data_IF_942627804991
#
_entry.id   IF_942627804991
#
_cell.length_a   1.000
_cell.length_b   1.000
_cell.length_c   1.000
_cell.angle_alpha   90.00
_cell.angle_beta   90.00
_cell.angle_gamma   90.00
#
_symmetry.space_group_name_H-M   'P 1'
#
loop_
_entity.id
_entity.type
_entity.pdbx_description
1 polymer ?
#
# COMPACT_ATOMS: atom_id res chain seq x y z
N UNK A 1 -12.14 -13.64 -53.60
CA UNK A 1 -12.52 -12.83 -52.70
C UNK A 1 -12.60 -12.53 -51.24
N UNK A 2 -12.16 -11.75 -50.69
CA UNK A 2 -11.71 -11.49 -49.56
C UNK A 2 -12.67 -11.19 -48.79
N UNK A 3 -13.13 -11.92 -47.77
CA UNK A 3 -14.33 -11.33 -47.00
C UNK A 3 -13.68 -10.18 -46.29
N UNK A 4 -13.81 -9.06 -46.35
CA UNK A 4 -13.48 -7.97 -45.41
C UNK A 4 -14.55 -8.18 -44.29
N UNK A 5 -14.44 -8.31 -43.44
CA UNK A 5 -15.24 -8.62 -41.84
C UNK A 5 -15.78 -6.81 -41.83
N UNK A 6 -16.88 -6.18 -42.20
CA UNK A 6 -17.03 -5.58 -42.21
C UNK A 6 -17.95 -5.45 -40.67
N UNK A 7 -17.37 -5.93 -39.96
CA UNK A 7 -18.01 -5.60 -38.32
C UNK A 7 -18.48 -4.36 -37.75
N UNK A 8 -19.60 -3.75 -37.79
CA UNK A 8 -20.28 -2.35 -38.19
C UNK A 8 -19.50 -1.12 -37.69
N UNK A 9 -19.97 -0.44 -38.01
CA UNK A 9 -19.93 1.37 -37.78
C UNK A 9 -20.76 1.65 -36.31
N UNK A 10 -20.27 0.68 -35.81
CA UNK A 10 -20.66 1.63 -34.42
C UNK A 10 -21.01 2.89 -34.14
N UNK A 11 -22.38 3.25 -34.04
CA UNK A 11 -22.47 4.78 -33.61
C UNK A 11 -21.84 5.78 -35.09
N UNK A 12 -22.40 5.61 -36.24
CA UNK A 12 -22.11 5.74 -37.38
C UNK A 12 -21.84 7.68 -37.45
N UNK A 13 -22.15 8.40 -36.11
CA UNK A 13 -22.43 9.83 -36.22
C UNK A 13 -20.79 10.25 -35.84
N UNK A 14 -19.84 9.11 -35.24
CA UNK A 14 -18.72 9.36 -34.47
C UNK A 14 -17.82 9.94 -35.87
N UNK A 15 -16.96 10.52 -35.31
CA UNK A 15 -15.53 11.08 -36.77
C UNK A 15 -15.16 10.01 -37.18
N UNK A 16 -15.13 9.98 -38.60
CA UNK A 16 -14.12 9.45 -39.44
C UNK A 16 -12.83 9.56 -38.61
N UNK A 17 -11.78 8.40 -39.29
CA UNK A 17 -10.48 8.66 -38.67
C UNK A 17 -9.45 10.15 -39.59
N UNK A 18 -9.48 11.05 -38.97
CA UNK A 18 -8.97 12.25 -39.62
C UNK A 18 -7.25 11.83 -38.98
N UNK A 19 -7.10 11.75 -37.78
CA UNK A 19 -5.65 11.47 -37.24
C UNK A 19 -5.05 10.06 -36.69
N UNK A 20 -5.12 9.32 -37.48
CA UNK A 20 -4.50 8.07 -37.15
C UNK A 20 -5.60 6.86 -36.39
N UNK A 21 -6.44 6.15 -37.30
CA UNK A 21 -6.98 4.77 -36.39
C UNK A 21 -7.40 4.33 -35.34
N UNK A 22 -7.85 5.73 -34.87
CA UNK A 22 -8.48 5.87 -32.77
C UNK A 22 -9.85 5.80 -33.24
N UNK A 23 -10.36 6.49 -34.01
CA UNK A 23 -12.18 5.89 -33.76
C UNK A 23 -12.56 4.56 -34.49
N UNK A 24 -11.95 4.22 -35.66
CA UNK A 24 -11.73 2.78 -35.84
C UNK A 24 -11.46 1.23 -34.84
N UNK A 25 -10.68 1.94 -34.50
CA UNK A 25 -10.61 1.21 -32.85
C UNK A 25 -11.16 0.96 -31.32
N UNK A 26 -12.40 2.47 -31.82
CA UNK A 26 -13.33 2.39 -30.91
C UNK A 26 -14.58 2.02 -31.01
N UNK A 27 -14.67 2.43 -32.75
CA UNK A 27 -15.83 1.32 -33.17
C UNK A 27 -16.11 -0.03 -33.18
N UNK A 28 -14.64 -1.11 -33.52
CA UNK A 28 -14.69 -2.09 -33.57
C UNK A 28 -14.41 -2.65 -31.81
N UNK A 29 -13.80 -1.89 -30.70
CA UNK A 29 -14.25 -2.39 -29.46
C UNK A 29 -15.53 -1.75 -29.07
N UNK A 30 -16.63 -0.92 -29.40
CA UNK A 30 -17.97 -0.60 -28.96
C UNK A 30 -18.89 -1.27 -29.91
N UNK A 31 -18.32 -2.61 -30.53
CA UNK A 31 -18.97 -3.69 -31.72
C UNK A 31 -18.84 -4.74 -31.12
N UNK A 32 -17.79 -5.05 -30.57
CA UNK A 32 -17.35 -5.98 -29.66
C UNK A 32 -18.02 -6.10 -28.35
N UNK A 33 -17.59 -5.30 -27.39
CA UNK A 33 -17.52 -5.64 -25.94
C UNK A 33 -18.32 -4.56 -25.37
N UNK A 34 -19.39 -5.07 -24.69
CA UNK A 34 -20.32 -3.86 -23.76
C UNK A 34 -20.18 -3.87 -22.48
N UNK A 35 -20.62 -2.75 -21.99
CA UNK A 35 -20.73 -2.31 -21.01
C UNK A 35 -19.85 -1.06 -20.25
N UNK A 36 -19.42 -0.80 -21.52
CA UNK A 36 -18.35 0.10 -20.82
C UNK A 36 -19.04 1.74 -20.97
N UNK A 37 -20.37 1.77 -21.03
CA UNK A 37 -21.13 3.17 -20.84
C UNK A 37 -20.67 4.10 -21.93
N UNK A 38 -20.00 5.28 -20.97
CA UNK A 38 -20.23 6.54 -21.66
C UNK A 38 -18.80 6.43 -22.58
N UNK A 39 -17.73 5.47 -22.63
CA UNK A 39 -16.65 4.86 -23.80
C UNK A 39 -17.59 4.56 -25.42
N UNK A 40 -18.69 4.17 -24.93
CA UNK A 40 -19.30 4.04 -26.57
C UNK A 40 -21.08 4.61 -26.12
N UNK A 41 -20.71 5.96 -25.57
CA UNK A 41 -21.77 6.47 -25.82
C UNK A 41 -21.85 7.61 -27.19
N UNK A 42 -22.78 7.27 -28.16
CA UNK A 42 -22.85 7.66 -29.46
C UNK A 42 -22.89 9.38 -29.38
N UNK A 43 -23.56 9.78 -28.87
CA UNK A 43 -23.71 11.11 -28.49
C UNK A 43 -22.84 12.18 -27.53
N UNK A 44 -21.80 11.56 -26.71
CA UNK A 44 -20.93 11.82 -26.17
C UNK A 44 -19.92 11.13 -25.39
N UNK A 45 -19.25 10.59 -26.16
CA UNK A 45 -18.11 9.76 -26.18
C UNK A 45 -16.92 9.76 -25.26
N UNK A 46 -16.50 9.26 -24.30
CA UNK A 46 -15.30 10.16 -23.14
C UNK A 46 -14.20 9.49 -24.19
N UNK A 47 -13.37 10.82 -24.24
CA UNK A 47 -12.31 10.97 -25.01
C UNK A 47 -11.10 11.83 -24.45
N UNK A 48 -9.96 11.07 -23.58
CA UNK A 48 -9.15 11.88 -22.72
C UNK A 48 -9.29 12.61 -23.27
N UNK A 49 -8.73 14.03 -22.89
CA UNK A 49 -8.06 15.13 -23.06
C UNK A 49 -7.03 15.65 -22.08
N UNK A 50 -6.02 16.11 -22.66
CA UNK A 50 -4.55 16.17 -21.34
C UNK A 50 -5.14 17.54 -20.64
N UNK A 51 -5.09 17.31 -19.40
CA UNK A 51 -5.43 18.89 -18.97
C UNK A 51 -3.95 19.48 -18.22
N UNK A 52 -3.94 20.72 -18.38
CA UNK A 52 -2.53 21.53 -18.17
C UNK A 52 -2.06 20.87 -16.40
N UNK A 53 -1.30 21.10 -16.90
CA UNK A 53 -0.48 21.04 -15.08
C UNK A 53 -0.21 22.16 -14.82
N UNK A 54 -0.93 22.25 -13.76
CA UNK A 54 -0.78 23.66 -12.48
C UNK A 54 0.56 23.97 -12.76
N UNK A 55 1.32 25.83 -12.54
CA UNK A 55 1.81 25.37 -12.59
C UNK A 55 3.02 26.00 -11.45
N UNK A 56 1.82 25.84 -10.31
CA UNK A 56 2.72 25.47 -8.71
C UNK A 56 2.96 23.82 -8.51
N UNK A 57 3.32 22.78 -9.81
CA UNK A 57 3.42 22.00 -9.08
C UNK A 57 4.65 21.62 -9.84
N UNK A 58 5.46 21.15 -8.94
CA UNK A 58 7.05 21.13 -8.95
C UNK A 58 7.82 20.23 -10.37
N UNK A 59 7.25 19.04 -9.95
CA UNK A 59 7.21 17.97 -11.13
C UNK A 59 6.09 16.96 -11.91
N UNK A 60 6.47 16.04 -13.22
CA UNK A 60 6.14 15.02 -13.83
C UNK A 60 5.85 13.71 -12.69
N UNK A 61 4.79 13.19 -12.24
CA UNK A 61 5.11 12.02 -11.38
C UNK A 61 4.16 10.85 -12.11
N UNK A 62 5.23 9.95 -12.68
CA UNK A 62 4.33 8.97 -13.48
C UNK A 62 3.30 7.54 -12.71
N UNK A 63 2.35 7.69 -13.10
CA UNK A 63 1.30 6.70 -13.05
C UNK A 63 1.57 5.49 -13.48
N UNK A 64 1.61 4.11 -12.63
CA UNK A 64 1.86 3.00 -13.49
C UNK A 64 0.38 1.88 -12.70
N UNK A 65 -0.38 1.37 -13.62
CA UNK A 65 -1.34 0.76 -13.11
C UNK A 65 -1.21 -0.74 -13.57
N UNK A 66 -1.12 -1.59 -12.33
CA UNK A 66 -1.21 -2.94 -12.40
C UNK A 66 -2.72 -3.78 -13.03
N UNK A 67 -2.85 -3.95 -13.48
CA UNK A 67 -3.92 -4.69 -14.81
C UNK A 67 -4.00 -6.06 -15.01
N UNK A 68 -4.95 -6.81 -14.87
CA UNK A 68 -5.10 -8.14 -15.11
C UNK A 68 -6.48 -8.68 -16.08
N UNK A 69 -7.05 -9.38 -15.83
CA UNK A 69 -8.26 -9.96 -16.82
C UNK A 69 -9.60 -8.78 -16.32
N UNK A 70 -9.80 -7.53 -15.66
CA UNK A 70 -10.20 -7.46 -15.36
C UNK A 70 -10.77 -6.40 -16.27
N UNK A 71 -11.37 -6.13 -17.10
CA UNK A 71 -11.07 -4.29 -18.34
C UNK A 71 -12.11 -3.68 -17.83
N UNK A 72 -13.25 -4.01 -17.36
CA UNK A 72 -14.15 -2.88 -17.01
C UNK A 72 -13.94 -2.50 -15.49
N UNK A 73 -13.19 -2.61 -14.19
CA UNK A 73 -12.28 -2.15 -13.08
C UNK A 73 -11.29 -1.38 -13.98
N UNK A 74 -10.60 -1.87 -14.85
CA UNK A 74 -9.35 -1.11 -15.24
C UNK A 74 -10.15 0.14 -16.06
N UNK A 75 -11.14 0.01 -16.85
CA UNK A 75 -11.58 1.33 -17.66
C UNK A 75 -12.19 2.58 -16.47
N UNK A 76 -12.50 1.73 -15.27
CA UNK A 76 -13.29 2.83 -14.20
C UNK A 76 -12.02 3.57 -13.85
N UNK A 77 -11.28 2.86 -13.57
CA UNK A 77 -9.90 3.82 -13.02
C UNK A 77 -9.38 4.38 -13.86
N UNK A 78 -9.08 3.83 -15.00
CA UNK A 78 -8.67 5.21 -16.45
C UNK A 78 -9.16 6.25 -16.44
N UNK A 79 -10.16 6.16 -16.17
CA UNK A 79 -11.39 7.45 -16.52
C UNK A 79 -11.16 8.25 -15.18
N UNK A 80 -11.03 7.77 -14.61
CA UNK A 80 -10.84 8.44 -12.88
C UNK A 80 -9.21 9.20 -12.91
N UNK A 81 -8.22 8.85 -13.43
CA UNK A 81 -6.77 8.47 -13.77
C UNK A 81 -6.72 10.32 -14.58
N UNK A 82 -7.36 10.06 -15.72
CA UNK A 82 -7.40 10.46 -17.06
C UNK A 82 -8.21 12.13 -16.81
N UNK A 83 -8.92 11.88 -15.90
CA UNK A 83 -10.34 13.15 -15.57
C UNK A 83 -8.95 13.91 -14.47
N UNK A 84 -8.01 13.69 -13.24
CA UNK A 84 -6.96 14.50 -12.47
C UNK A 84 -6.41 15.50 -13.28
N UNK A 85 -6.42 16.80 -12.70
CA UNK A 85 -5.96 17.79 -13.43
C UNK A 85 -4.56 17.25 -13.46
N UNK A 86 -3.72 17.69 -14.47
CA UNK A 86 -2.21 18.05 -14.94
C UNK A 86 -1.74 16.20 -15.38
N UNK A 87 -2.56 15.73 -15.30
CA UNK A 87 -2.40 13.97 -15.99
C UNK A 87 -2.61 14.07 -17.24
N UNK A 88 -1.11 13.84 -18.15
CA UNK A 88 -1.51 13.76 -19.48
C UNK A 88 -1.56 11.92 -19.70
N UNK A 89 -1.77 11.79 -20.85
CA UNK A 89 -1.68 10.23 -21.45
C UNK A 89 -0.39 9.50 -21.33
N UNK A 90 0.76 10.65 -21.32
CA UNK A 90 2.21 10.24 -21.39
C UNK A 90 2.54 9.82 -20.05
N UNK A 91 1.90 10.53 -18.71
CA UNK A 91 2.22 10.21 -17.20
C UNK A 91 1.58 8.58 -17.34
N UNK A 92 0.89 8.13 -17.94
CA UNK A 92 -0.04 6.79 -17.62
C UNK A 92 0.67 5.69 -18.20
N UNK A 93 1.03 4.69 -17.80
CA UNK A 93 1.45 3.25 -17.88
C UNK A 93 0.69 1.90 -17.30
N UNK A 94 0.25 1.55 -18.11
CA UNK A 94 -0.76 0.23 -17.99
C UNK A 94 0.52 -0.97 -17.96
N UNK A 95 0.28 -1.83 -16.80
CA UNK A 95 0.87 -2.95 -16.79
C UNK A 95 0.05 -3.98 -17.19
N UNK A 96 -0.24 -4.89 -17.92
CA UNK A 96 -1.33 -5.48 -18.17
C UNK A 96 -0.33 -7.12 -18.07
N UNK A 97 -1.05 -7.67 -17.55
CA UNK A 97 -0.38 -9.35 -16.54
C UNK A 97 -1.53 -10.26 -17.64
N UNK A 98 -0.02 -11.22 -18.49
CA UNK A 98 -0.93 -11.47 -19.65
C UNK A 98 -1.75 -10.92 -20.84
N UNK A 99 -1.66 -11.65 -22.01
CA UNK A 99 -2.38 -10.49 -23.31
C UNK A 99 -4.01 -10.78 -23.26
N UNK A 100 -4.45 -10.36 -22.41
CA UNK A 100 -5.83 -9.95 -22.45
C UNK A 100 -6.43 -9.11 -23.43
N UNK A 101 -7.01 -9.55 -24.75
CA UNK A 101 -7.46 -9.09 -25.71
C UNK A 101 -8.38 -7.70 -25.16
N UNK A 102 -9.36 -7.87 -24.54
CA UNK A 102 -10.27 -6.90 -23.97
C UNK A 102 -9.33 -5.71 -23.48
N UNK A 103 -8.83 -5.93 -22.82
CA UNK A 103 -7.90 -5.18 -21.77
C UNK A 103 -6.83 -4.03 -22.80
N UNK A 104 -6.12 -4.78 -23.70
CA UNK A 104 -5.35 -4.18 -24.46
C UNK A 104 -5.98 -3.35 -25.33
N UNK A 105 -6.94 -3.71 -25.98
CA UNK A 105 -7.64 -2.86 -27.16
C UNK A 105 -8.76 -1.79 -26.02
N UNK A 106 -9.05 -1.71 -24.98
CA UNK A 106 -9.44 -0.53 -24.11
C UNK A 106 -8.12 0.39 -24.09
N UNK A 107 -7.66 -0.49 -23.51
CA UNK A 107 -5.47 0.41 -23.10
C UNK A 107 -5.02 1.46 -24.93
N UNK A 108 -5.24 1.08 -25.79
CA UNK A 108 -5.30 1.12 -27.11
C UNK A 108 -5.89 2.37 -27.50
N UNK A 109 -7.63 1.97 -27.21
CA UNK A 109 -8.50 2.86 -27.55
C UNK A 109 -8.29 3.91 -26.90
N UNK A 110 -7.74 4.01 -25.49
CA UNK A 110 -7.84 5.38 -24.84
C UNK A 110 -6.18 6.21 -25.20
N UNK A 111 -5.26 5.15 -25.77
CA UNK A 111 -4.42 5.71 -26.41
C UNK A 111 -2.99 5.64 -25.45
N UNK A 112 -3.13 4.83 -24.64
CA UNK A 112 -2.14 5.20 -23.55
C UNK A 112 -0.64 3.96 -23.71
N UNK A 113 0.39 4.22 -22.80
CA UNK A 113 1.45 3.53 -22.65
C UNK A 113 1.05 2.05 -22.07
N UNK A 114 1.60 0.99 -22.33
CA UNK A 114 1.35 0.08 -21.94
C UNK A 114 2.49 -0.88 -22.36
N UNK A 115 2.43 -1.99 -21.30
CA UNK A 115 3.29 -2.78 -21.42
C UNK A 115 3.09 -4.07 -21.20
N UNK A 116 3.36 -5.48 -21.65
CA UNK A 116 2.36 -6.84 -21.72
C UNK A 116 3.87 -7.81 -20.88
N UNK A 117 3.13 -8.10 -19.62
CA UNK A 117 3.77 -8.73 -18.97
C UNK A 117 3.54 -10.70 -19.40
N UNK A 118 4.49 -11.51 -19.30
CA UNK A 118 4.26 -12.75 -19.84
C UNK A 118 4.22 -13.25 -18.61
N UNK A 119 2.94 -13.90 -17.81
CA UNK A 119 2.45 -14.30 -16.78
C UNK A 119 3.76 -15.29 -16.18
N UNK A 120 4.77 -14.97 -14.89
CA UNK A 120 5.64 -15.63 -14.26
C UNK A 120 4.38 -15.88 -12.66
N UNK A 121 5.47 -17.12 -12.27
CA UNK A 121 5.01 -17.50 -10.96
C UNK A 121 3.94 -19.17 -10.90
N UNK A 122 4.43 -19.44 -10.27
CA UNK A 122 3.46 -21.19 -9.88
C UNK A 122 2.22 -20.63 -9.20
N UNK A 123 1.21 -20.45 -10.21
CA UNK A 123 0.00 -20.45 -9.05
C UNK A 123 -0.78 -21.14 -8.85
N UNK A 124 -0.15 -22.50 -8.46
CA UNK A 124 -0.82 -23.45 -7.75
C UNK A 124 -1.29 -23.86 -5.95
N UNK A 125 0.05 -23.73 -5.58
CA UNK A 125 -0.18 -23.13 -3.81
C UNK A 125 -0.49 -22.08 -3.21
N UNK A 126 -0.38 -20.81 -4.34
CA UNK A 126 -0.54 -19.48 -4.21
C UNK A 126 -0.41 -18.69 -5.39
N UNK A 127 -0.92 -16.83 -5.29
CA UNK A 127 -0.70 -16.50 -6.25
C UNK A 127 -0.15 -14.96 -5.89
N UNK A 128 0.28 -15.63 -4.54
CA UNK A 128 1.57 -14.02 -4.32
C UNK A 128 2.65 -14.51 -5.09
N UNK A 129 3.03 -15.29 -5.64
CA UNK A 129 4.06 -15.12 -6.14
C UNK A 129 4.25 -14.52 -7.84
N UNK A 130 2.88 -14.57 -7.91
CA UNK A 130 2.76 -14.44 -9.53
C UNK A 130 2.31 -12.59 -10.22
N UNK A 131 1.22 -12.24 -8.79
CA UNK A 131 1.59 -10.78 -8.08
C UNK A 131 2.45 -10.15 -8.33
N UNK A 132 3.69 -10.19 -7.51
CA UNK A 132 5.07 -10.24 -6.87
C UNK A 132 5.75 -9.86 -7.92
N UNK A 133 5.90 -10.98 -9.10
CA UNK A 133 6.91 -10.89 -10.29
C UNK A 133 5.89 -9.71 -11.22
N UNK A 134 4.59 -9.75 -11.52
CA UNK A 134 4.11 -8.66 -12.35
C UNK A 134 4.31 -7.21 -11.79
N UNK A 135 4.28 -7.18 -10.59
CA UNK A 135 4.90 -5.74 -10.22
C UNK A 135 5.82 -5.35 -10.55
N UNK A 136 6.79 -6.47 -10.14
CA UNK A 136 8.77 -6.24 -10.28
C UNK A 136 8.79 -6.06 -12.23
N UNK A 137 8.01 -6.57 -12.34
CA UNK A 137 7.91 -5.94 -14.31
C UNK A 137 7.68 -4.54 -14.59
N UNK A 138 6.46 -4.10 -13.87
CA UNK A 138 6.04 -2.93 -14.13
C UNK A 138 7.06 -1.81 -13.59
N UNK A 139 7.17 -2.17 -12.23
CA UNK A 139 8.28 -1.42 -11.93
C UNK A 139 9.37 -1.23 -12.78
N UNK A 140 10.25 -2.37 -12.97
CA UNK A 140 11.43 -2.44 -13.50
C UNK A 140 11.52 -1.46 -15.22
N UNK A 141 10.24 -2.05 -16.33
CA UNK A 141 9.60 -1.06 -16.78
C UNK A 141 9.35 -0.14 -17.06
N UNK A 142 8.71 0.41 -16.20
CA UNK A 142 8.51 2.08 -16.05
C UNK A 142 9.96 2.84 -15.53
N UNK A 143 10.93 2.17 -15.14
CA UNK A 143 12.18 2.62 -15.04
C UNK A 143 12.91 2.97 -16.01
N UNK A 144 13.05 1.89 -16.82
CA UNK A 144 13.66 2.06 -18.27
C UNK A 144 12.96 3.03 -19.34
N UNK A 145 11.56 3.05 -19.51
CA UNK A 145 10.91 3.84 -20.20
C UNK A 145 10.81 4.72 -20.04
N UNK A 146 10.84 5.30 -18.88
CA UNK A 146 11.18 6.72 -18.30
C UNK A 146 11.89 7.00 -17.66
N UNK A 147 13.27 7.44 -18.26
CA UNK A 147 14.51 7.59 -17.31
C UNK A 147 14.28 8.99 -16.79
N UNK A 148 13.53 9.93 -17.32
CA UNK A 148 13.61 11.41 -16.38
C UNK A 148 12.40 11.81 -15.33
N UNK A 149 11.66 10.12 -15.73
CA UNK A 149 10.82 10.23 -14.36
C UNK A 149 11.32 10.23 -12.66
N UNK A 150 11.44 11.00 -12.08
CA UNK A 150 12.42 10.66 -10.51
C UNK A 150 11.04 9.96 -9.43
N UNK A 151 9.88 10.03 -9.58
CA UNK A 151 8.76 9.67 -8.71
C UNK A 151 7.62 8.74 -9.07
N UNK A 152 7.26 7.72 -8.84
CA UNK A 152 6.02 6.79 -9.08
C UNK A 152 4.82 6.23 -8.44
N UNK A 153 3.76 6.12 -9.11
CA UNK A 153 2.71 6.16 -8.29
C UNK A 153 1.74 4.87 -8.89
N UNK A 154 1.78 4.17 -7.97
CA UNK A 154 1.37 2.44 -8.32
C UNK A 154 -0.13 2.32 -7.64
N UNK A 155 -0.80 1.88 -8.78
CA UNK A 155 -2.21 1.70 -8.40
C UNK A 155 -2.70 0.14 -9.37
N UNK A 156 -3.86 0.19 -8.82
CA UNK A 156 -3.94 -1.47 -8.60
C UNK A 156 -5.55 -1.03 -9.44
N UNK A 157 -5.96 -2.08 -10.55
CA UNK A 157 -7.35 -1.79 -11.19
C UNK A 157 -8.39 -2.02 -10.61
N UNK A 158 -8.54 -1.96 -9.34
CA UNK A 158 -9.73 -2.41 -8.86
C UNK A 158 -10.05 -0.99 -7.65
N UNK A 159 -9.07 -0.06 -7.56
CA UNK A 159 -9.42 1.25 -6.64
C UNK A 159 -10.71 2.03 -7.05
N UNK A 160 -11.01 2.62 -6.44
CA UNK A 160 -11.39 3.93 -6.80
C UNK A 160 -10.66 4.99 -5.95
N UNK A 161 -10.40 6.43 -7.30
CA UNK A 161 -9.66 7.43 -6.44
C UNK A 161 -10.73 8.58 -6.60
N UNK A 162 -9.95 9.54 -5.19
CA UNK A 162 -10.67 10.22 -5.10
C UNK A 162 -10.57 11.80 -6.31
N UNK A 163 -11.31 12.53 -5.54
CA UNK A 163 -10.49 14.21 -7.16
C UNK A 163 -9.39 15.25 -7.05
N UNK A 164 -9.56 14.91 -5.62
CA UNK A 164 -8.12 15.20 -5.61
C UNK A 164 -6.39 14.17 -5.48
N UNK A 165 -6.50 13.09 -5.65
CA UNK A 165 -5.51 12.10 -5.70
C UNK A 165 -4.27 12.22 -6.43
N UNK A 166 -4.29 13.25 -7.43
CA UNK A 166 -2.88 13.48 -8.07
C UNK A 166 -2.79 15.09 -7.59
N UNK A 167 -2.99 15.76 -7.12
CA UNK A 167 -2.77 16.49 -6.51
C UNK A 167 -2.16 16.41 -5.25
N UNK A 168 -3.17 15.48 -4.43
CA UNK A 168 -2.24 14.83 -3.01
C UNK A 168 -1.23 14.28 -2.97
N UNK A 169 -0.67 13.66 -4.38
CA UNK A 169 0.78 13.15 -4.59
C UNK A 169 1.66 14.14 -4.96
N UNK A 170 1.14 15.14 -5.43
CA UNK A 170 2.30 16.40 -5.76
C UNK A 170 2.42 17.13 -4.80
N UNK A 171 1.26 17.64 -3.68
CA UNK A 171 1.71 17.87 -3.02
C UNK A 171 2.55 17.29 -1.61
N UNK A 172 2.55 15.64 -1.33
CA UNK A 172 3.16 15.08 -0.50
C UNK A 172 4.84 14.35 -1.35
N UNK A 173 4.77 14.85 -2.67
CA UNK A 173 6.07 14.50 -2.98
C UNK A 173 7.18 14.93 -2.56
N UNK A 174 6.92 16.40 -2.34
CA UNK A 174 7.53 16.87 -1.15
C UNK A 174 8.43 15.88 -0.47
N UNK A 175 7.77 15.52 0.71
CA UNK A 175 8.02 14.77 2.09
C UNK A 175 9.15 13.75 1.57
N UNK A 176 9.33 13.31 0.35
CA UNK A 176 10.09 12.37 -0.60
C UNK A 176 11.47 13.30 -0.47
N UNK A 177 11.65 14.73 -0.67
CA UNK A 177 12.92 14.98 -1.62
C UNK A 177 13.28 15.79 -0.28
N UNK A 178 12.53 16.21 1.04
CA UNK A 178 13.44 16.24 2.25
C UNK A 178 13.19 15.84 3.54
N UNK A 179 13.12 14.30 3.21
CA UNK A 179 13.00 13.64 4.23
C UNK A 179 13.60 12.25 4.20
N UNK A 180 14.49 11.81 4.13
CA UNK A 180 15.27 10.42 4.08
C UNK A 180 14.83 8.93 4.34
N UNK A 181 13.87 9.53 5.75
CA UNK A 181 13.21 8.34 6.75
C UNK A 181 12.01 8.04 6.33
N UNK A 182 11.69 8.67 5.35
CA UNK A 182 10.09 8.60 4.69
C UNK A 182 10.74 7.43 3.07
N UNK A 183 10.30 6.41 2.66
CA UNK A 183 10.61 5.63 1.71
C UNK A 183 9.43 5.62 0.47
N UNK A 184 8.01 6.03 1.07
CA UNK A 184 6.78 6.30 0.13
C UNK A 184 5.83 7.37 1.00
N UNK A 185 4.79 7.50 0.06
CA UNK A 185 3.01 7.75 0.13
C UNK A 185 2.31 7.00 -0.01
N UNK A 186 1.15 6.77 0.46
CA UNK A 186 0.11 5.92 0.54
C UNK A 186 -1.08 7.13 0.09
N UNK A 187 -2.15 6.73 -0.82
CA UNK A 187 -3.76 7.60 -1.17
C UNK A 187 -4.39 6.60 0.27
N UNK A 188 -4.13 5.48 0.36
CA UNK A 188 -4.80 4.87 1.78
C UNK A 188 -4.07 5.18 2.90
N UNK A 189 -5.39 4.19 3.92
CA UNK A 189 -4.79 4.33 4.90
C UNK A 189 -5.87 2.79 6.51
N UNK A 190 -5.16 1.75 6.43
CA UNK A 190 -5.80 1.19 7.38
C UNK A 190 -7.18 1.18 7.95
N UNK A 191 -6.72 2.26 9.26
CA UNK A 191 -7.67 3.03 10.34
C UNK A 191 -8.47 4.12 9.98
N UNK A 192 -9.01 4.59 8.64
CA UNK A 192 -9.91 4.94 8.16
C UNK A 192 -11.22 4.60 8.17
N UNK A 193 -12.02 4.69 9.30
CA UNK A 193 -13.02 4.52 9.18
C UNK A 193 -14.12 5.80 9.32
N UNK A 194 -15.21 5.50 9.10
CA UNK A 194 -16.33 6.58 9.49
C UNK A 194 -16.36 7.52 11.35
N UNK A 195 -15.89 6.47 11.44
CA UNK A 195 -15.77 7.44 13.58
C UNK A 195 -14.27 7.91 13.39
N UNK A 196 -13.25 7.28 12.54
CA UNK A 196 -11.82 7.18 13.12
C UNK A 196 -11.23 8.50 12.18
N UNK A 197 -12.23 9.07 11.05
CA UNK A 197 -11.39 9.98 9.98
C UNK A 197 -12.18 10.80 10.21
N UNK A 198 -11.59 12.21 9.92
CA UNK A 198 -12.33 13.35 9.96
C UNK A 198 -11.82 14.76 9.38
N UNK A 199 -10.65 14.71 9.55
CA UNK A 199 -9.72 16.08 9.32
C UNK A 199 -9.28 15.58 8.05
N UNK A 200 -9.51 16.01 6.68
CA UNK A 200 -8.72 15.58 4.95
C UNK A 200 -7.17 16.41 4.87
N UNK A 201 -7.05 17.15 5.98
CA UNK A 201 -5.98 17.88 6.18
C UNK A 201 -4.72 16.97 6.79
N UNK A 202 -5.27 16.12 7.46
CA UNK A 202 -4.02 15.49 8.34
C UNK A 202 -3.17 14.23 7.60
N UNK A 203 -2.05 14.53 7.98
CA UNK A 203 -1.19 12.78 7.51
C UNK A 203 -0.57 12.66 9.02
N UNK A 204 -0.41 11.13 8.63
CA UNK A 204 0.42 10.69 10.18
C UNK A 204 1.59 9.67 9.05
N UNK A 205 2.46 9.76 9.93
CA UNK A 205 3.82 8.58 9.64
C UNK A 205 3.71 7.10 10.29
N UNK A 206 4.03 6.35 9.94
CA UNK A 206 3.88 4.82 9.84
C UNK A 206 4.70 4.01 9.80
N UNK A 207 5.45 2.86 10.05
CA UNK A 207 5.78 1.27 10.14
C UNK A 207 4.29 1.00 9.52
N UNK A 208 4.49 1.26 7.85
CA UNK A 208 3.28 0.17 7.38
C UNK A 208 3.91 -0.24 6.08
N UNK A 209 3.34 -1.13 5.02
CA UNK A 209 3.57 -1.26 3.45
C UNK A 209 3.13 -0.47 2.76
N UNK A 210 3.38 -0.35 1.43
CA UNK A 210 2.67 0.50 0.48
C UNK A 210 0.99 -0.43 0.24
N UNK A 211 0.33 0.33 0.38
CA UNK A 211 -1.26 -0.85 -0.36
C UNK A 211 -1.62 0.16 -1.19
N UNK A 212 -2.95 -0.49 -1.66
CA UNK A 212 -3.90 0.48 -2.36
C UNK A 212 -4.08 2.23 -3.14
N UNK A 213 -2.47 1.69 -3.55
CA UNK A 213 -2.63 3.37 -4.06
C UNK A 213 -1.61 4.35 -3.56
N UNK A 214 -0.42 3.85 -4.02
CA UNK A 214 0.71 4.52 -3.49
C UNK A 214 1.83 4.89 -4.51
N UNK A 215 2.91 5.96 -3.84
CA UNK A 215 3.95 6.79 -4.48
C UNK A 215 5.27 6.76 -3.98
N UNK A 216 6.52 6.50 -4.54
CA UNK A 216 7.99 5.87 -4.36
C UNK A 216 8.70 7.01 -5.00
N UNK A 217 10.02 7.19 -4.17
CA UNK A 217 11.32 7.97 -5.45
C UNK A 217 12.01 6.61 -6.15
N UNK A 218 12.34 6.95 -7.21
CA UNK A 218 13.16 6.08 -8.00
C UNK A 218 14.46 5.61 -7.19
N UNK A 219 15.21 6.40 -6.46
CA UNK A 219 16.50 5.75 -5.60
C UNK A 219 15.66 4.71 -4.79
N UNK A 220 14.37 4.56 -4.23
CA UNK A 220 14.04 3.49 -3.92
C UNK A 220 13.53 2.56 -4.43
N UNK A 221 13.34 2.55 -5.69
CA UNK A 221 12.51 1.60 -6.95
C UNK A 221 14.13 0.52 -6.79
N UNK A 222 15.25 1.40 -7.09
CA UNK A 222 16.52 0.77 -7.13
C UNK A 222 16.97 -0.25 -6.43
N UNK A 223 16.89 0.28 -5.09
CA UNK A 223 17.03 -0.18 -4.24
C UNK A 223 16.29 -1.73 -3.84
N UNK A 224 15.06 -1.34 -3.83
CA UNK A 224 14.08 -2.62 -3.91
C UNK A 224 14.42 -3.58 -4.93
N UNK A 225 14.55 -3.02 -6.46
CA UNK A 225 14.05 -3.82 -7.43
C UNK A 225 15.74 -5.03 -7.30
N UNK A 226 16.94 -4.61 -6.64
CA UNK A 226 17.93 -5.59 -6.64
C UNK A 226 17.73 -6.43 -6.00
N UNK A 227 16.69 -6.58 -4.70
CA UNK A 227 16.55 -6.74 -3.09
C UNK A 227 15.05 -8.16 -3.51
N UNK A 228 14.61 -7.60 -4.87
CA UNK A 228 12.90 -8.62 -5.29
C UNK A 228 13.25 -9.93 -5.43
N UNK A 229 12.69 -10.51 -4.26
CA UNK A 229 12.34 -11.78 -4.05
C UNK A 229 12.29 -12.50 -5.70
N UNK A 230 13.34 -14.05 -5.51
CA UNK A 230 12.70 -14.91 -6.39
C UNK A 230 11.16 -15.44 -6.90
N UNK A 231 10.94 -16.45 -7.61
CA UNK A 231 9.24 -16.05 -7.81
C UNK A 231 9.57 -17.63 -7.15
N UNK A 232 9.75 -18.34 -6.49
CA UNK A 232 9.44 -19.20 -5.73
C UNK A 232 9.13 -18.78 -4.28
N UNK A 233 9.11 -17.62 -3.54
CA UNK A 233 8.52 -16.90 -2.79
C UNK A 233 7.03 -16.74 -2.72
N UNK A 234 6.73 -17.22 -1.60
CA UNK A 234 5.09 -17.74 -1.27
C UNK A 234 4.66 -16.34 -0.64
N UNK A 235 5.09 -15.29 0.04
CA UNK A 235 5.04 -14.46 0.85
C UNK A 235 4.64 -12.88 -0.25
N UNK A 236 3.58 -12.43 0.13
CA UNK A 236 2.71 -11.16 -0.54
C UNK A 236 4.09 -10.47 -0.52
N UNK A 237 4.24 -9.63 -2.02
CA UNK A 237 5.15 -9.18 -2.18
C UNK A 237 4.96 -7.59 -1.13
N UNK A 238 3.67 -6.88 -0.92
CA UNK A 238 3.87 -5.80 0.36
C UNK A 238 3.89 -6.22 1.74
N UNK A 239 3.74 -7.39 1.89
CA UNK A 239 4.38 -7.66 3.42
C UNK A 239 6.07 -7.74 3.08
N UNK A 240 6.42 -8.11 2.21
CA UNK A 240 8.16 -8.23 1.88
C UNK A 240 8.40 -6.81 1.67
N UNK A 241 7.53 -6.07 1.15
CA UNK A 241 8.11 -4.85 1.25
C UNK A 241 7.98 -3.88 2.34
N UNK A 242 7.03 -4.10 3.44
CA UNK A 242 7.25 -3.82 4.64
C UNK A 242 8.36 -3.81 5.70
N UNK A 243 8.77 -4.95 5.11
CA UNK A 243 9.72 -5.48 6.60
C UNK A 243 10.79 -5.12 6.50
N UNK A 244 11.76 -5.09 7.85
CA UNK A 244 12.67 -4.02 8.06
C UNK A 244 13.51 -4.11 7.15
N UNK A 245 14.10 -5.34 6.35
CA UNK A 245 15.09 -5.52 5.37
C UNK A 245 14.85 -4.95 4.21
N UNK A 246 13.75 -4.37 3.38
CA UNK A 246 13.50 -3.28 2.18
C UNK A 246 13.24 -2.45 3.10
N UNK A 247 12.80 -2.01 3.96
CA UNK A 247 12.40 -0.50 4.50
C UNK A 247 13.27 0.08 5.28
N UNK A 248 14.33 -0.80 5.96
CA UNK A 248 15.48 -0.41 6.53
C UNK A 248 15.06 1.14 7.41
N UNK A 249 13.87 0.92 8.39
CA UNK A 249 13.70 1.76 9.60
C UNK A 249 12.66 2.81 8.92
N UNK A 250 12.58 3.40 7.53
CA UNK A 250 12.18 4.04 7.26
C UNK A 250 10.51 3.77 7.46
N UNK A 251 9.73 5.08 7.07
CA UNK A 251 8.47 4.70 7.11
C UNK A 251 7.33 5.45 6.42
N UNK A 252 6.24 5.29 5.59
CA UNK A 252 5.13 5.41 4.64
C UNK A 252 4.44 6.95 5.63
N UNK A 253 4.00 7.77 4.47
CA UNK A 253 3.34 8.40 4.76
C UNK A 253 1.87 8.57 4.59
N UNK A 254 0.72 8.33 5.56
CA UNK A 254 -0.50 8.07 5.47
C UNK A 254 -1.58 8.99 5.42
N UNK A 255 -2.68 9.60 4.48
CA UNK A 255 -3.89 10.12 5.01
C UNK A 255 -4.53 10.18 6.18
N UNK A 256 -5.51 11.18 6.95
CA UNK A 256 -6.37 10.43 7.76
C UNK A 256 -7.41 10.13 6.96
N UNK A 257 -7.89 11.38 5.84
CA UNK A 257 -8.70 10.93 5.02
C UNK A 257 -8.27 10.14 3.83
N UNK A 258 -8.34 8.88 3.11
CA UNK A 258 -7.69 8.30 2.06
C UNK A 258 -8.59 9.36 0.94
N UNK A 259 -7.71 9.06 -0.04
CA UNK A 259 -7.56 9.27 -1.33
C UNK A 259 -7.59 8.41 -2.76
N UNK A 260 -8.01 6.97 -1.99
CA UNK A 260 -8.35 5.36 -2.46
C UNK A 260 -9.12 4.99 -1.60
N UNK A 261 -9.77 3.92 -2.66
CA UNK A 261 -10.75 2.90 -1.68
C UNK A 261 -10.55 1.92 -2.37
N UNK A 262 -10.32 0.72 -2.27
CA UNK A 262 -10.84 -0.69 -2.61
C UNK A 262 -11.97 -0.98 -3.29
N UNK A 263 -13.08 -1.01 -4.27
CA UNK A 263 -13.68 -1.06 -4.57
C UNK A 263 -14.05 -2.21 -5.34
N UNK A 264 -12.91 -3.73 -5.51
CA UNK A 264 -13.07 -4.53 -6.17
C UNK A 264 -14.23 -5.67 -4.78
N UNK A 265 -14.91 -6.29 -5.82
CA UNK A 265 -16.11 -6.97 -4.79
C UNK A 265 -15.89 -8.87 -4.97
N UNK A 266 -14.53 -8.68 -6.13
CA UNK A 266 -13.61 -9.94 -6.13
C UNK A 266 -12.75 -10.22 -6.78
N UNK A 267 -11.97 -11.22 -6.00
CA UNK A 267 -10.21 -10.21 -5.95
C UNK A 267 -9.86 -11.84 -5.19
N UNK A 268 -8.09 -12.25 -5.45
CA UNK A 268 -7.38 -12.97 -5.17
C UNK A 268 -7.55 -13.77 -3.42
N UNK A 269 -8.25 -12.41 -2.92
CA UNK A 269 -8.24 -12.82 -1.54
C UNK A 269 -9.73 -12.50 -1.05
N UNK A 270 -10.47 -12.04 -1.71
CA UNK A 270 -11.95 -11.77 -1.85
C UNK A 270 -13.10 -12.07 -1.78
N UNK A 271 -13.91 -12.20 -1.07
CA UNK A 271 -14.84 -12.95 -0.91
C UNK A 271 -16.65 -12.20 -0.45
N UNK A 272 -17.38 -11.10 -1.00
CA UNK A 272 -18.53 -11.49 -0.13
C UNK A 272 -18.85 -10.32 0.55
N UNK A 273 -19.44 -9.98 1.62
CA UNK A 273 -20.06 -8.83 2.15
C UNK A 273 -19.10 -8.35 3.59
N UNK A 274 -18.20 -8.61 3.86
CA UNK A 274 -17.20 -8.64 4.74
C UNK A 274 -16.00 -7.57 3.86
N UNK A 275 -15.54 -7.98 2.99
CA UNK A 275 -14.59 -7.41 2.04
C UNK A 275 -15.42 -6.15 1.70
N UNK A 276 -16.89 -5.72 1.67
CA UNK A 276 -17.66 -4.26 1.75
C UNK A 276 -17.05 -3.69 2.72
N UNK A 277 -17.59 -4.35 3.95
CA UNK A 277 -17.52 -3.34 5.48
C UNK A 277 -16.27 -3.26 5.62
N UNK A 278 -14.81 -3.82 5.32
CA UNK A 278 -13.87 -3.45 5.83
C UNK A 278 -12.90 -2.47 4.71
N UNK A 279 -13.26 -2.65 3.44
CA UNK A 279 -12.43 -1.62 2.34
C UNK A 279 -13.31 -0.63 1.46
N UNK A 280 -14.73 -1.35 1.46
CA UNK A 280 -15.42 -0.60 0.28
C UNK A 280 -16.20 0.46 1.15
N UNK A 281 -16.72 0.66 2.42
CA UNK A 281 -17.39 1.63 3.52
C UNK A 281 -16.62 2.50 4.15
N UNK A 282 -14.85 2.60 3.35
CA UNK A 282 -13.71 3.74 3.93
C UNK A 282 -14.55 5.18 3.37
N UNK A 283 -14.17 6.21 4.45
CA UNK A 283 -14.85 7.56 3.62
C UNK A 283 -13.17 8.13 2.65
N UNK A 284 -13.58 8.73 1.74
CA UNK A 284 -12.77 8.89 0.88
C UNK A 284 -13.20 10.71 0.56
N UNK A 285 -12.26 11.59 0.45
CA UNK A 285 -11.47 12.90 0.31
C UNK A 285 -12.57 13.44 -0.83
N UNK A 286 -13.26 14.41 -1.33
CA UNK A 286 -14.67 14.68 -2.16
C UNK A 286 -13.94 16.00 -2.60
N UNK A 287 -13.23 17.18 -2.34
CA UNK A 287 -12.88 18.29 -2.74
C UNK A 287 -11.66 18.37 -3.32
N UNK A 288 -11.77 18.48 -4.57
CA UNK A 288 -10.93 18.01 -5.57
C UNK A 288 -9.69 19.40 -4.90
N UNK A 289 -9.95 20.19 -4.69
CA UNK A 289 -8.79 21.38 -3.88
C UNK A 289 -7.87 21.16 -2.71
N UNK A 290 -8.66 19.96 -2.10
CA UNK A 290 -8.01 19.64 -0.56
C UNK A 290 -6.05 20.06 -0.59
N UNK A 291 -5.98 20.68 0.73
CA UNK A 291 -4.89 20.72 0.64
C UNK A 291 -4.41 19.82 1.95
N UNK A 292 -2.91 19.49 2.32
CA UNK A 292 -2.49 18.66 2.77
C UNK A 292 -1.57 19.47 3.88
N UNK A 293 -1.17 19.30 5.37
CA UNK A 293 0.20 19.73 6.12
C UNK A 293 1.54 18.71 6.04
N UNK A 294 1.90 19.17 5.38
CA UNK A 294 3.06 18.19 4.81
C UNK A 294 4.44 18.27 5.84
N UNK A 295 4.01 19.70 6.46
CA UNK A 295 5.21 19.73 7.50
C UNK A 295 5.20 19.53 8.95
N UNK A 296 3.82 18.58 8.96
CA UNK A 296 3.75 18.12 10.81
C UNK A 296 4.20 16.53 10.44
N UNK A 297 4.58 16.26 9.17
CA UNK A 297 4.94 14.78 9.12
C UNK A 297 6.62 14.46 8.54
N UNK A 298 7.08 15.56 8.76
CA UNK A 298 8.83 16.09 8.79
C UNK A 298 8.91 15.12 9.94
N UNK A 299 10.04 14.21 10.27
CA UNK A 299 10.47 13.49 11.13
C UNK A 299 10.50 14.21 12.38
N UNK A 300 11.66 15.39 12.57
CA UNK A 300 11.42 16.21 13.55
C UNK A 300 10.22 16.29 14.65
N UNK A 301 9.17 17.50 13.57
CA UNK A 301 8.13 18.06 13.73
C UNK A 301 6.84 17.22 14.16
N UNK A 302 7.12 15.63 13.22
CA UNK A 302 6.51 14.84 13.78
C UNK A 302 6.48 13.78 15.56
N UNK A 303 7.74 13.55 16.06
CA UNK A 303 8.02 13.79 17.13
C UNK A 303 7.79 14.96 18.40
N UNK A 304 8.73 15.85 17.60
CA UNK A 304 8.11 17.01 18.90
C UNK A 304 6.72 16.67 18.90
N UNK A 305 5.83 16.89 18.20
CA UNK A 305 4.25 17.41 18.34
C UNK A 305 3.87 15.65 18.75
N UNK A 306 4.37 14.62 18.74
CA UNK A 306 4.14 13.02 19.21
C UNK A 306 4.09 13.40 20.56
N UNK A 307 5.44 13.34 20.98
CA UNK A 307 5.55 13.23 22.64
C UNK A 307 4.29 14.21 22.87
N UNK A 308 4.54 15.91 22.76
CA UNK A 308 3.49 16.75 23.32
C UNK A 308 2.12 15.89 23.84
N UNK A 309 1.30 15.28 22.09
CA UNK A 309 0.24 14.70 22.66
C UNK A 309 0.05 13.81 22.94
N UNK A 310 1.37 12.56 23.57
CA UNK A 310 1.16 11.63 24.76
C UNK A 310 1.15 12.47 26.01
N UNK A 311 1.88 13.70 26.31
CA UNK A 311 1.75 13.94 27.54
C UNK A 311 0.69 14.47 28.33
N UNK A 312 -0.42 15.22 27.02
CA UNK A 312 -1.40 15.44 27.11
C UNK A 312 -2.95 14.20 27.54
N UNK A 313 -2.20 13.31 27.36
CA UNK A 313 -3.35 12.25 27.16
C UNK A 313 -3.72 11.73 28.70
N UNK A 314 -4.98 11.54 28.70
CA UNK A 314 -5.32 10.89 30.19
C UNK A 314 -5.26 9.39 29.88
N UNK A 315 -5.24 8.66 30.66
CA UNK A 315 -4.92 6.94 30.99
C UNK A 315 -6.19 6.74 31.34
N UNK A 316 -6.21 5.62 30.45
CA UNK A 316 -7.66 4.79 30.57
C UNK A 316 -7.36 3.12 30.98
N UNK A 317 -7.88 3.34 32.12
CA UNK A 317 -8.11 2.01 32.96
C UNK A 317 -8.89 0.62 32.18
N UNK A 318 -8.59 0.07 31.38
CA UNK A 318 -9.41 -0.73 30.48
C UNK A 318 -9.29 -2.44 31.00
N UNK A 319 -9.62 -3.13 31.36
CA UNK A 319 -9.23 -4.17 31.83
C UNK A 319 -10.07 -5.59 30.80
N UNK A 320 -11.51 -5.29 30.14
CA UNK A 320 -11.99 -6.20 29.26
C UNK A 320 -12.44 -4.66 28.17
N UNK A 321 -11.75 -4.15 27.03
CA UNK A 321 -12.16 -3.84 25.54
C UNK A 321 -13.44 -3.87 25.37
N UNK A 322 -13.99 -4.84 24.90
CA UNK A 322 -15.71 -5.29 24.65
C UNK A 322 -16.38 -4.60 25.16
N UNK A 323 -16.20 -4.57 26.85
CA UNK A 323 -17.18 -4.17 27.57
C UNK A 323 -16.66 -2.59 28.43
N UNK A 324 -15.82 -1.69 27.77
CA UNK A 324 -15.61 -0.62 27.92
C UNK A 324 -15.92 0.49 27.46
N UNK A 325 -16.62 1.83 27.63
CA UNK A 325 -17.24 2.60 26.78
C UNK A 325 -15.84 3.60 26.45
N UNK A 326 -15.42 3.55 25.34
CA UNK A 326 -14.25 4.65 25.21
C UNK A 326 -14.86 6.10 25.13
N UNK A 327 -13.85 6.93 25.41
CA UNK A 327 -14.57 8.18 25.53
C UNK A 327 -14.34 8.84 23.89
N UNK A 328 -15.86 9.28 23.29
CA UNK A 328 -15.90 10.00 21.86
C UNK A 328 -15.75 11.42 22.12
N UNK A 329 -15.47 11.94 22.73
CA UNK A 329 -15.97 13.89 22.73
C UNK A 329 -14.50 14.29 23.27
N UNK A 330 -14.16 15.05 22.45
CA UNK A 330 -13.19 16.17 23.60
C UNK A 330 -11.64 15.38 23.34
N UNK A 331 -10.28 16.08 23.87
CA UNK A 331 -8.89 15.57 24.72
C UNK A 331 -8.69 14.08 23.89
N UNK A 332 -7.91 13.48 24.53
CA UNK A 332 -6.66 12.75 24.20
C UNK A 332 -6.73 11.57 25.11
N UNK A 333 -6.53 10.61 24.69
CA UNK A 333 -6.61 9.17 25.49
C UNK A 333 -5.36 8.26 25.02
N UNK A 334 -4.89 7.69 26.59
CA UNK A 334 -4.23 6.93 25.97
C UNK A 334 -4.46 5.34 26.61
N UNK A 335 -4.03 4.20 26.13
CA UNK A 335 -4.58 3.12 26.74
C UNK A 335 -2.94 1.95 26.43
N UNK A 336 -2.71 0.82 27.33
CA UNK A 336 -1.17 0.74 27.30
C UNK A 336 -2.04 -1.20 26.83
N UNK A 337 -1.40 -1.59 25.86
CA UNK A 337 -1.35 -3.19 25.90
C UNK A 337 -0.01 -3.66 24.91
N UNK A 338 0.04 -4.79 25.66
CA UNK A 338 1.21 -6.08 26.10
C UNK A 338 1.86 -6.04 24.49
N UNK A 339 2.80 -5.64 24.32
CA UNK A 339 3.40 -5.80 22.87
C UNK A 339 5.03 -6.08 23.48
N UNK A 340 5.86 -6.92 23.31
CA UNK A 340 7.29 -7.66 23.75
C UNK A 340 7.92 -7.20 22.40
N UNK A 341 7.42 -7.67 21.35
CA UNK A 341 7.78 -7.12 19.84
C UNK A 341 6.83 -6.72 19.01
N UNK A 342 7.46 -6.57 17.59
CA UNK A 342 6.37 -6.04 16.43
C UNK A 342 5.65 -7.56 16.26
N UNK A 343 5.80 -8.84 16.39
CA UNK A 343 5.12 -9.50 16.21
C UNK A 343 4.02 -10.39 17.31
N UNK A 344 4.11 -9.62 18.41
CA UNK A 344 3.08 -9.61 19.54
C UNK A 344 1.77 -9.25 19.00
N UNK A 345 1.00 -9.45 18.67
CA UNK A 345 -0.04 -8.84 17.58
C UNK A 345 -1.02 -8.70 19.51
N UNK A 346 -1.56 -9.80 19.59
CA UNK A 346 -2.38 -10.14 20.08
C UNK A 346 -3.52 -9.37 20.96
N UNK A 347 -2.96 -8.12 21.86
CA UNK A 347 -3.16 -7.63 22.53
C UNK A 347 -3.94 -6.79 21.96
N UNK A 348 -3.22 -6.25 20.58
CA UNK A 348 -3.89 -5.02 19.45
C UNK A 348 -4.65 -5.54 18.79
N UNK A 349 -5.18 -6.76 18.64
CA UNK A 349 -6.10 -7.37 17.50
C UNK A 349 -7.17 -7.18 18.96
N UNK A 350 -7.16 -7.52 19.86
CA UNK A 350 -8.77 -7.29 20.84
C UNK A 350 -9.22 -5.85 20.35
N UNK A 351 -8.15 -4.97 21.07
CA UNK A 351 -7.92 -3.60 21.38
C UNK A 351 -9.02 -2.84 20.18
N UNK A 352 -8.01 -3.25 18.55
CA UNK A 352 -8.47 -2.65 16.90
C UNK A 352 -9.59 -3.01 17.44
N UNK A 353 -10.06 -4.59 17.46
CA UNK A 353 -11.87 -4.86 16.99
C UNK A 353 -12.75 -4.26 18.12
N UNK A 354 -12.09 -3.92 19.28
CA UNK A 354 -12.92 -3.18 20.40
C UNK A 354 -13.56 -2.03 19.63
N UNK A 355 -12.27 -1.25 19.40
CA UNK A 355 -13.06 0.14 18.57
C UNK A 355 -13.45 0.30 17.52
N UNK A 356 -13.80 -1.42 17.06
CA UNK A 356 -14.23 -1.06 15.54
C UNK A 356 -13.43 -0.63 13.64
N UNK A 357 -11.93 -1.13 14.47
CA UNK A 357 -10.83 -0.21 13.53
C UNK A 357 -10.27 -1.34 12.66
N UNK A 358 -9.12 -1.30 11.88
CA UNK A 358 -8.23 -2.94 11.28
C UNK A 358 -8.03 -3.67 12.85
N UNK A 359 -7.99 -4.60 12.57
CA UNK A 359 -7.57 -5.34 13.97
C UNK A 359 -6.81 -6.99 13.39
N UNK A 360 -6.04 -7.16 12.41
CA UNK A 360 -6.16 -8.30 12.00
C UNK A 360 -4.52 -8.63 12.05
N UNK A 361 -3.69 -7.23 12.46
CA UNK A 361 -2.65 -7.53 12.66
C UNK A 361 -2.01 -5.75 12.99
N UNK A 362 -0.86 -5.78 13.61
CA UNK A 362 -0.60 -4.09 13.97
C UNK A 362 -0.11 -3.39 13.03
N UNK A 363 -0.64 -3.05 11.32
CA UNK A 363 -0.29 -2.21 11.02
C UNK A 363 -0.61 -0.46 11.30
N UNK A 364 0.12 0.17 10.55
CA UNK A 364 -0.11 1.37 10.45
C UNK A 364 0.59 2.02 11.75
N UNK A 365 1.43 1.46 12.83
CA UNK A 365 2.08 1.61 13.74
C UNK A 365 3.31 2.92 13.67
N UNK A 366 3.63 3.26 14.26
CA UNK A 366 4.93 4.52 14.74
C UNK A 366 5.22 4.12 15.80
N UNK A 367 6.40 3.14 15.73
CA UNK A 367 6.92 2.83 17.18
C UNK A 367 6.44 2.06 18.02
N UNK A 368 5.34 0.96 17.53
CA UNK A 368 4.37 0.51 18.34
C UNK A 368 3.71 1.49 19.57
N UNK A 369 2.92 2.71 18.42
CA UNK A 369 1.93 3.29 19.00
C UNK A 369 1.37 3.86 17.88
N UNK A 370 -0.07 3.76 18.35
CA UNK A 370 -0.77 4.32 16.94
C UNK A 370 -1.92 5.10 17.53
N UNK A 371 -2.10 6.48 17.08
CA UNK A 371 -2.50 7.73 16.98
C UNK A 371 -4.24 7.53 16.21
N UNK A 372 -4.90 7.10 16.95
CA UNK A 372 -6.40 7.22 16.34
C UNK A 372 -7.57 8.40 16.70
N UNK A 373 -7.90 9.23 15.56
CA UNK A 373 -8.94 9.51 15.95
C UNK A 373 -9.92 8.91 16.32
N UNK A 374 -10.98 9.58 17.09
CA UNK A 374 -11.98 8.61 17.52
C UNK A 374 -13.57 9.22 18.13
N UNK A 375 -14.51 9.75 17.19
CA UNK A 375 -15.43 10.43 16.73
C UNK A 375 -14.97 11.79 17.30
N UNK A 376 -14.93 12.55 18.20
CA UNK A 376 -14.54 13.78 18.56
C UNK A 376 -13.45 13.93 19.86
N UNK A 377 -12.70 12.42 20.07
CA UNK A 377 -11.96 12.16 20.67
C UNK A 377 -10.32 11.91 19.62
N UNK A 378 -9.45 11.67 20.93
CA UNK A 378 -8.47 10.98 20.02
C UNK A 378 -8.01 9.82 21.31
N UNK A 379 -7.84 8.13 20.67
CA UNK A 379 -7.13 7.16 21.05
C UNK A 379 -5.85 7.17 20.54
N UNK A 380 -5.03 7.04 21.83
CA UNK A 380 -3.73 6.60 21.73
C UNK A 380 -3.61 5.02 22.49
N UNK A 381 -2.91 3.78 20.91
CA UNK A 381 -2.67 2.70 21.66
C UNK A 381 -1.28 2.52 21.89
N UNK A 382 -0.78 2.31 23.12
CA UNK A 382 0.59 1.93 23.37
C UNK A 382 1.38 1.03 23.78
N UNK A 383 2.04 -0.10 23.06
CA UNK A 383 2.32 -1.27 22.85
C UNK A 383 3.93 -1.34 23.88
N UNK A 384 3.35 -2.05 25.21
CA UNK A 384 4.31 -2.20 26.23
C UNK A 384 4.67 -3.43 26.48
N UNK A 385 6.13 -3.05 26.56
CA UNK A 385 7.70 -2.37 26.70
C UNK A 385 8.02 -2.21 25.32
N UNK A 386 7.57 -2.64 24.23
CA UNK A 386 8.20 -3.12 23.10
C UNK A 386 8.07 -1.59 22.20
N UNK A 387 7.34 0.27 22.71
CA UNK A 387 7.21 0.64 21.93
C UNK A 387 7.74 1.76 22.23
N UNK A 388 8.87 2.26 21.56
CA UNK A 388 9.88 3.78 21.96
C UNK A 388 9.31 5.07 22.92
N UNK A 389 7.85 4.66 22.98
CA UNK A 389 6.76 5.75 24.19
C UNK A 389 6.67 5.23 25.23
N UNK A 390 7.29 3.61 25.27
CA UNK A 390 6.62 3.23 26.76
C UNK A 390 7.48 3.83 28.29
N UNK A 391 8.35 5.28 27.86
CA UNK A 391 8.60 5.56 28.63
C UNK A 391 7.78 6.60 29.62
N UNK A 392 6.49 7.07 28.91
CA UNK A 392 5.44 7.97 29.06
C UNK A 392 4.27 7.52 29.07
N UNK A 393 4.56 5.50 29.88
CA UNK A 393 3.96 4.92 30.89
C UNK A 393 3.49 5.48 32.23
N UNK A 394 1.66 5.37 32.36
CA UNK A 394 1.59 5.87 34.06
C UNK A 394 1.61 4.11 34.29
N UNK A 395 2.68 4.30 35.17
CA UNK A 395 2.75 2.70 36.35
C UNK A 395 1.88 2.54 37.01
N UNK A 396 0.95 3.16 37.42
CA UNK A 396 -0.75 3.41 38.22
C UNK A 396 -1.65 2.43 37.12
N UNK A 397 -1.35 2.42 36.04
CA UNK A 397 -2.41 2.03 35.03
C UNK A 397 -1.95 0.29 34.69
N UNK A 398 -2.75 -0.76 34.40
CA UNK A 398 -1.72 -1.61 34.16
C UNK A 398 -2.36 -1.65 32.51
N UNK A 399 -0.88 -2.92 32.14
CA UNK A 399 -1.48 -3.16 30.75
C UNK A 399 -2.17 -3.94 30.45
N UNK A 400 -2.55 -4.05 29.36
CA UNK A 400 -4.10 -4.80 28.98
C UNK A 400 -3.29 -5.89 28.32
N UNK A 401 -3.44 -7.16 28.66
CA UNK A 401 -2.94 -8.66 28.53
C UNK A 401 -4.22 -9.07 28.17
N UNK A 402 -3.97 -9.97 26.84
CA UNK A 402 -5.13 -10.77 26.21
C UNK A 402 -5.70 -12.11 27.16
N UNK A 403 -6.43 -12.13 27.68
CA UNK A 403 -6.58 -13.44 28.45
C UNK A 403 -7.37 -14.90 27.21
N UNK A 404 -7.29 -16.12 28.00
CA UNK A 404 -7.18 -17.15 26.47
C UNK A 404 -9.20 -17.11 26.55
N UNK A 405 -9.71 -16.44 26.98
CA UNK A 405 -11.04 -16.45 26.95
C UNK A 405 -11.78 -15.27 26.01
N UNK A 406 -11.12 -13.90 26.19
CA UNK A 406 -11.40 -13.21 25.48
C UNK A 406 -10.91 -13.22 24.08
N UNK A 407 -9.36 -13.96 23.86
CA UNK A 407 -9.14 -14.88 22.57
C UNK A 407 -9.82 -15.63 21.57
N UNK A 408 -10.39 -16.11 22.40
CA UNK A 408 -11.52 -17.72 21.76
C UNK A 408 -12.72 -17.15 21.82
N UNK A 409 -13.04 -15.66 22.42
CA UNK A 409 -14.01 -14.89 21.59
C UNK A 409 -13.85 -14.19 20.55
N UNK A 410 -12.68 -13.66 20.43
CA UNK A 410 -12.27 -12.73 19.36
C UNK A 410 -12.63 -14.12 17.84
N UNK A 411 -11.75 -15.25 18.13
CA UNK A 411 -11.39 -16.41 17.23
C UNK A 411 -13.02 -16.77 16.75
N UNK A 412 -13.41 -16.86 17.58
CA UNK A 412 -15.01 -17.55 17.32
C UNK A 412 -16.28 -16.17 16.30
N UNK A 413 -15.67 -15.09 16.45
CA UNK A 413 -16.48 -14.15 15.59
C UNK A 413 -15.80 -14.04 14.32
N UNK A 414 -14.57 -14.53 13.93
CA UNK A 414 -13.56 -14.82 13.07
C UNK A 414 -13.33 -15.79 12.08
N UNK A 415 -14.48 -17.15 12.69
CA UNK A 415 -13.87 -18.20 12.11
C UNK A 415 -14.74 -18.90 10.53
N UNK A 416 -14.95 -17.11 9.81
CA UNK A 416 -15.15 -17.61 8.73
C UNK A 416 -14.10 -17.01 7.65
N UNK A 417 -12.96 -16.68 8.34
CA UNK A 417 -11.79 -15.55 7.78
C UNK A 417 -10.36 -15.88 7.86
N UNK A 418 -9.78 -16.83 8.72
CA UNK A 418 -8.66 -16.93 8.99
C UNK A 418 -8.24 -17.63 7.40
N UNK A 419 -8.91 -17.99 6.72
CA UNK A 419 -8.45 -18.71 5.35
C UNK A 419 -8.15 -17.72 4.02
N UNK A 420 -8.52 -16.42 4.45
CA UNK A 420 -8.24 -15.38 3.05
C UNK A 420 -6.93 -15.00 3.01
N UNK A 421 -6.26 -15.05 4.87
CA UNK A 421 -5.25 -14.19 4.89
C UNK A 421 -4.59 -14.81 5.89
N UNK A 422 -3.67 -16.06 5.32
CA UNK A 422 -2.39 -16.59 5.89
C UNK A 422 -1.70 -15.70 5.89
N UNK A 423 -0.82 -14.87 7.08
CA UNK A 423 0.33 -14.34 6.72
C UNK A 423 1.53 -15.38 6.47
N UNK A 424 1.57 -15.71 5.27
CA UNK A 424 2.86 -16.05 4.67
C UNK A 424 4.35 -15.40 5.68
N UNK A 425 4.83 -16.49 6.72
CA UNK A 425 5.48 -15.77 7.80
C UNK A 425 6.39 -15.11 6.77
N UNK A 426 7.01 -14.34 6.91
CA UNK A 426 8.56 -13.39 6.72
C UNK A 426 9.77 -14.67 6.85
N UNK A 427 9.69 -15.45 7.41
CA UNK A 427 10.78 -16.92 8.03
C UNK A 427 10.77 -17.11 6.78
N UNK A 428 10.02 -17.45 5.91
CA UNK A 428 10.80 -18.23 4.32
C UNK A 428 11.59 -17.61 3.56
N UNK A 429 11.74 -15.81 3.83
CA UNK A 429 12.73 -15.25 3.37
C UNK A 429 14.35 -15.26 3.59
N UNK A 430 14.54 -14.65 4.63
CA UNK A 430 15.81 -15.22 5.58
C UNK A 430 16.21 -16.81 5.34
N UNK A 431 15.62 -17.80 5.35
CA UNK A 431 15.78 -19.06 5.40
C UNK A 431 16.76 -18.93 3.83
N UNK A 432 15.54 -18.35 2.69
CA UNK A 432 16.21 -18.65 1.55
C UNK A 432 17.38 -17.99 0.84
N UNK A 433 17.71 -16.39 2.19
CA UNK A 433 19.15 -16.28 1.74
C UNK A 433 20.34 -16.69 2.60
N UNK A 434 19.53 -17.45 3.53
CA UNK A 434 21.11 -17.05 4.52
C UNK A 434 21.20 -16.20 5.17
N UNK A 435 20.46 -15.59 5.72
CA UNK A 435 20.47 -14.03 5.77
C UNK A 435 20.34 -14.56 7.29
N UNK A 436 21.11 -14.65 8.28
CA UNK A 436 21.26 -14.57 9.69
C UNK A 436 20.80 -12.91 9.97
N UNK A 437 20.32 -12.26 11.08
CA UNK A 437 20.15 -10.91 10.94
C UNK A 437 21.68 -9.90 10.99
N UNK A 438 22.47 -10.87 11.25
CA UNK A 438 24.20 -10.60 11.13
C UNK A 438 24.61 -10.37 9.94
N UNK A 439 24.12 -10.65 8.80
CA UNK A 439 24.63 -10.65 7.73
C UNK A 439 24.47 -9.46 6.99
N UNK A 440 23.28 -8.70 6.87
CA UNK A 440 22.65 -7.51 6.04
C UNK A 440 23.57 -6.49 5.72
N UNK A 441 24.53 -6.27 6.64
CA UNK A 441 25.78 -5.53 6.29
C UNK A 441 26.62 -5.89 5.14
N UNK A 442 27.11 -7.63 4.56
CA UNK A 442 27.88 -6.89 4.04
C UNK A 442 27.40 -7.58 2.40
N UNK A 443 26.22 -7.10 2.16
CA UNK A 443 25.41 -6.95 0.32
C UNK A 443 25.93 -5.40 0.19
N UNK A 444 26.97 -4.72 0.31
CA UNK A 444 26.93 -3.36 -0.29
C UNK A 444 28.55 -2.91 -0.65
N UNK A 445 28.46 -2.89 -1.29
CA UNK A 445 29.84 -2.43 -2.41
C UNK A 445 29.87 -0.83 -1.62
N UNK A 446 30.77 -0.68 -0.77
CA UNK A 446 30.74 1.16 -0.39
C UNK A 446 30.90 2.25 -1.50
N UNK A 447 30.03 3.00 -1.13
CA UNK A 447 30.14 4.69 -1.72
C UNK A 447 29.57 5.22 -1.12
N UNK A 448 29.52 5.74 0.05
CA UNK A 448 29.18 6.88 0.95
C UNK A 448 28.63 6.01 2.78
N UNK A 449 29.54 6.74 3.50
CA UNK A 449 28.84 6.70 5.05
C UNK A 449 28.17 7.03 5.79
N UNK A 450 27.13 5.68 5.82
CA UNK A 450 25.91 6.51 6.54
C UNK A 450 26.28 5.85 8.37
N UNK A 451 26.73 6.99 9.08
CA UNK A 451 27.31 6.29 10.30
C UNK A 451 25.78 6.32 11.28
N UNK A 452 25.52 4.41 11.43
CA UNK A 452 25.12 3.66 12.24
C UNK A 452 25.51 4.08 13.53
N UNK A 453 24.57 4.65 14.35
CA UNK A 453 24.48 4.54 16.01
C UNK A 453 24.88 3.06 16.82
N UNK A 454 26.21 2.74 16.91
CA UNK A 454 26.78 1.79 18.22
C UNK A 454 26.31 2.03 19.76
N UNK A 455 25.19 0.91 19.82
CA UNK A 455 25.12 1.43 21.49
C UNK A 455 25.66 -0.16 21.93
N UNK A 456 26.66 -0.66 22.39
CA UNK A 456 26.97 -1.36 23.27
C UNK A 456 26.23 -1.66 24.23
N UNK A 457 25.31 -2.78 24.24
CA UNK A 457 25.64 -3.52 25.82
C UNK A 457 25.70 -5.35 25.72
N UNK A 458 27.10 -5.40 26.46
CA UNK A 458 27.46 -6.55 26.27
C UNK A 458 26.39 -8.16 26.45
N UNK A 459 26.03 -8.84 26.04
CA UNK A 459 26.26 -10.22 26.57
C UNK A 459 26.67 -11.68 26.16
N UNK A 460 27.77 -12.00 27.46
CA UNK A 460 28.27 -12.57 27.73
C UNK A 460 27.38 -14.23 27.91
N UNK A 461 27.82 -15.46 26.26
CA UNK A 461 27.37 -16.33 26.41
C UNK A 461 28.10 -17.40 26.03
N UNK A 462 28.60 -18.16 26.84
CA UNK A 462 28.87 -19.67 27.21
C UNK A 462 29.73 -20.58 25.86
N UNK A 463 30.90 -20.79 25.61
CA UNK A 463 31.54 -21.76 25.24
C UNK A 463 30.90 -22.89 25.57
N UNK A 464 29.82 -24.21 24.91
CA UNK A 464 30.30 -25.60 24.48
C UNK A 464 30.70 -25.43 23.42
N UNK A 465 32.15 -26.62 23.37
CA UNK A 465 32.78 -27.28 22.35
C UNK A 465 31.99 -28.78 21.76
N UNK A 466 32.00 -28.69 19.91
CA UNK A 466 31.43 -29.81 19.73
C UNK A 466 33.28 -30.21 18.43
N UNK A 467 33.50 -31.07 19.37
CA UNK A 467 34.29 -32.18 18.57
C UNK A 467 33.67 -32.56 17.21
N UNK A 468 34.46 -33.22 15.98
CA UNK A 468 34.19 -34.18 14.94
C UNK A 468 32.97 -33.37 14.18
N UNK A 469 33.50 -33.50 12.57
CA UNK A 469 34.11 -34.09 12.27
C UNK A 469 33.54 -34.81 11.16
N UNK A 470 33.00 -34.91 10.06
CA UNK A 470 33.33 -35.74 8.57
C UNK A 470 32.21 -34.63 7.50
N UNK A 471 33.56 -34.72 6.47
CA UNK A 471 33.63 -34.38 5.14
C UNK A 471 31.87 -35.03 4.20
N UNK A 472 32.03 -33.84 3.41
CA UNK A 472 31.39 -33.75 1.96
C UNK A 472 31.55 -33.05 0.70
N UNK A 473 32.29 -33.41 0.04
CA UNK A 473 33.01 -33.37 -1.31
C UNK A 473 32.17 -32.37 -2.05
N UNK A 474 32.11 -31.05 -2.09
CA UNK A 474 31.78 -30.67 -3.09
C UNK A 474 32.37 -30.99 -4.98
N UNK A 475 32.57 -32.00 -6.08
CA UNK A 475 32.42 -31.92 -7.38
C UNK A 475 32.13 -30.28 -8.17
N UNK A 476 33.30 -29.40 -8.50
CA UNK A 476 32.80 -28.47 -9.59
C UNK A 476 32.36 -29.51 -10.70
N UNK A 477 31.14 -28.87 -11.65
CA UNK A 477 31.10 -28.40 -13.08
C UNK A 477 30.40 -27.52 -13.67
N UNK A 478 31.76 -26.98 -14.04
CA UNK A 478 31.47 -25.77 -15.25
C UNK A 478 30.26 -25.10 -15.66
#
# INVERSE_FOLDING_TARGET
MGISLHIGRFCRGWPDDEDGERWSMRHYFCDVYDGYGDLCDCDNPFVPQDTPKPVTWREDILIIILAGSRPRYLYRLLRQVLLQPGVSRDLVLVSLDGGYEEALRLVNVLALNYAIHETEGVGGLSPAPRISRHLRFALFRSIRQFPKMKKFIVLEEDLLIAPDFYSYMQQTSEVLDQDPTVYGVSGFRHHSYTHTAYDPMRLARAHSFPAYGWMVGRSFLYETLVLWPPVEVLTDWDYWMGSGFVRRGREIILPEIPRTVHAGVSGQHFNGLLAKRRFSNKPASKDPEQRVNITSVLKENYERDLHLLIKLATPLNIIDPYNFTFPTKGGVYVTYIRMYSENDDKSYKIMGNALGTWSMDPRDNHHGLWVLPYYNASIIIMGVPYSKYSKYRNTSIPVFNVTKELYSTMIDNYEDEDYLFQPHKLNNYLNLFHLEQEHVKDFFPLGESVPFATNNQQMSIFKMSRMGGSTLVFSNLV
#
